data_IF_756666103567
#
_entry.id   IF_756666103567
#
_cell.length_a   1.000
_cell.length_b   1.000
_cell.length_c   1.000
_cell.angle_alpha   90.00
_cell.angle_beta   90.00
_cell.angle_gamma   90.00
#
_symmetry.space_group_name_H-M   'P 1'
#
loop_
_entity.id
_entity.type
_entity.pdbx_description
1 polymer ?
#
# COMPACT_ATOMS: atom_id res chain seq x y z
N UNK A 1 -4.69 -0.57 25.91
CA UNK A 1 -4.34 -1.80 24.67
C UNK A 1 -4.15 -1.29 23.30
N UNK A 2 -3.61 -0.63 22.33
CA UNK A 2 -4.28 -0.38 21.32
C UNK A 2 -4.12 -1.51 20.32
N UNK A 3 -4.84 -2.20 19.90
CA UNK A 3 -5.40 -3.32 19.39
C UNK A 3 -4.66 -3.22 17.95
N UNK A 4 -3.80 -3.67 17.29
CA UNK A 4 -3.00 -3.08 15.86
C UNK A 4 -3.84 -4.33 15.28
N UNK A 5 -4.21 -3.69 14.45
CA UNK A 5 -5.29 -4.08 12.77
C UNK A 5 -4.56 -5.91 12.34
N UNK A 6 -3.80 -5.76 12.21
CA UNK A 6 -3.41 -7.24 12.09
C UNK A 6 -3.65 -8.50 12.93
N UNK A 7 -4.14 -7.84 14.25
CA UNK A 7 -4.52 -8.56 15.51
C UNK A 7 -5.88 -8.86 14.99
N UNK A 8 -5.98 -7.59 15.29
CA UNK A 8 -7.98 -7.39 15.09
C UNK A 8 -8.29 -8.84 13.41
N UNK A 9 -8.24 -8.73 12.46
CA UNK A 9 -8.02 -9.29 11.58
C UNK A 9 -8.05 -10.73 11.50
N UNK A 10 -7.01 -11.14 12.57
CA UNK A 10 -6.41 -12.52 12.86
C UNK A 10 -7.42 -13.53 12.97
N UNK A 11 -7.86 -14.32 12.49
CA UNK A 11 -8.59 -15.68 12.71
C UNK A 11 -10.15 -15.27 12.15
N UNK A 12 -10.54 -13.98 11.57
CA UNK A 12 -11.86 -13.77 11.24
C UNK A 12 -11.79 -14.23 10.11
N UNK A 13 -13.33 -14.75 9.53
CA UNK A 13 -13.64 -15.10 8.53
C UNK A 13 -13.24 -14.04 7.23
N UNK A 14 -13.04 -14.67 6.09
CA UNK A 14 -13.04 -13.29 5.18
C UNK A 14 -14.84 -12.63 4.56
N UNK A 15 -15.68 -13.07 4.83
CA UNK A 15 -16.57 -12.05 4.84
C UNK A 15 -17.00 -10.95 5.75
N UNK A 16 -16.45 -11.51 7.12
CA UNK A 16 -16.18 -10.48 8.32
C UNK A 16 -15.18 -9.47 7.83
N UNK A 17 -14.14 -9.78 7.19
CA UNK A 17 -12.91 -8.99 7.15
C UNK A 17 -13.65 -8.01 5.90
N UNK A 18 -14.13 -8.71 5.02
CA UNK A 18 -14.68 -7.90 3.96
C UNK A 18 -15.13 -6.68 4.23
N UNK A 19 -16.45 -6.84 5.01
CA UNK A 19 -17.60 -6.13 5.83
C UNK A 19 -16.91 -5.00 6.21
N UNK A 20 -15.83 -4.96 7.01
CA UNK A 20 -15.55 -3.91 8.16
C UNK A 20 -14.77 -2.79 7.10
N UNK A 21 -13.77 -3.74 6.36
CA UNK A 21 -13.16 -2.71 5.14
C UNK A 21 -14.16 -2.30 4.18
N UNK A 22 -14.95 -2.80 3.65
CA UNK A 22 -16.19 -2.22 3.02
C UNK A 22 -16.77 -1.16 3.13
N UNK A 23 -17.23 -1.13 4.81
CA UNK A 23 -17.89 -0.16 5.39
C UNK A 23 -16.86 1.03 5.52
N UNK A 24 -15.36 0.81 5.77
CA UNK A 24 -14.48 2.43 5.98
C UNK A 24 -14.27 2.68 4.44
N UNK A 25 -14.26 1.90 3.52
CA UNK A 25 -14.34 2.77 2.40
C UNK A 25 -15.45 2.77 1.56
N UNK A 26 -16.92 2.86 2.42
CA UNK A 26 -18.17 3.35 2.47
C UNK A 26 -18.05 4.58 2.90
N UNK A 27 -17.83 4.98 4.25
CA UNK A 27 -17.53 5.94 5.24
C UNK A 27 -16.63 7.09 4.15
N UNK A 28 -15.81 6.82 3.59
CA UNK A 28 -15.30 7.52 2.87
C UNK A 28 -15.23 7.93 1.46
N UNK A 29 -16.29 7.15 1.04
CA UNK A 29 -17.17 7.93 -0.57
C UNK A 29 -16.05 6.96 -1.30
N UNK A 30 -15.44 6.11 -0.78
CA UNK A 30 -14.59 5.11 -1.73
C UNK A 30 -15.44 4.41 -2.89
N UNK A 31 -14.82 3.77 -3.77
CA UNK A 31 -15.41 2.57 -4.63
C UNK A 31 -14.69 1.20 -4.03
N UNK A 32 -15.41 0.08 -4.07
CA UNK A 32 -15.42 -1.19 -3.37
C UNK A 32 -16.01 -1.96 -4.83
N UNK A 33 -14.62 -3.26 -5.56
CA UNK A 33 -15.50 -3.79 -6.03
C UNK A 33 -15.89 -5.29 -5.13
N UNK A 34 -16.95 -4.53 -5.59
CA UNK A 34 -17.91 -6.00 -4.66
C UNK A 34 -18.96 -6.73 -5.51
N UNK A 35 -18.49 -6.74 -7.16
CA UNK A 35 -19.66 -7.39 -7.83
C UNK A 35 -19.34 -8.79 -7.91
N UNK A 36 -19.84 -9.44 -8.97
CA UNK A 36 -19.46 -11.14 -8.91
C UNK A 36 -18.78 -11.31 -10.44
N UNK A 37 -17.70 -10.74 -9.97
CA UNK A 37 -16.74 -11.16 -10.95
C UNK A 37 -14.97 -11.73 -10.06
N UNK A 38 -14.72 -12.63 -10.70
CA UNK A 38 -13.40 -13.19 -10.30
C UNK A 38 -12.47 -11.93 -10.57
N UNK A 39 -11.37 -12.32 -8.73
CA UNK A 39 -9.90 -11.80 -9.32
C UNK A 39 -10.28 -10.05 -9.28
N UNK A 40 -10.94 -9.72 -9.34
CA UNK A 40 -11.24 -7.86 -9.66
C UNK A 40 -10.94 -7.10 -7.84
N UNK A 41 -9.78 -6.98 -7.86
CA UNK A 41 -8.55 -6.73 -6.41
C UNK A 41 -9.14 -5.59 -6.25
N UNK A 42 -9.61 -5.56 -4.59
CA UNK A 42 -9.62 -4.37 -4.04
C UNK A 42 -8.23 -5.02 -2.84
N UNK A 43 -7.45 -3.69 -3.45
CA UNK A 43 -5.49 -3.44 -2.77
C UNK A 43 -6.20 -1.97 -1.71
N UNK A 44 -6.04 -2.53 -0.22
CA UNK A 44 -6.12 -1.52 0.47
C UNK A 44 -4.61 -1.67 1.32
N UNK A 45 -4.16 -0.45 1.39
CA UNK A 45 -3.02 -0.19 2.70
C UNK A 45 -3.49 0.47 3.74
N UNK A 46 -3.12 0.11 4.90
CA UNK A 46 -3.31 0.56 6.18
C UNK A 46 -2.39 0.99 6.96
N UNK A 47 -2.55 2.34 6.47
CA UNK A 47 -1.22 3.14 7.74
C UNK A 47 -1.19 2.69 8.83
N UNK A 48 -0.02 2.32 9.97
CA UNK A 48 -0.44 1.96 11.60
C UNK A 48 -0.26 3.99 11.95
N UNK A 49 -1.05 3.99 13.26
CA UNK A 49 -0.77 4.75 13.85
C UNK A 49 0.61 5.25 14.85
N UNK A 50 1.24 4.33 14.37
CA UNK A 50 2.64 4.28 15.06
C UNK A 50 3.76 5.79 14.61
N UNK A 51 3.02 5.35 13.54
CA UNK A 51 4.19 6.72 12.47
C UNK A 51 5.41 5.97 12.69
N UNK A 52 5.54 4.31 12.67
CA UNK A 52 7.22 3.98 13.16
C UNK A 52 8.19 3.83 11.83
N UNK A 53 8.69 5.04 11.08
CA UNK A 53 9.57 4.75 9.99
C UNK A 53 10.56 3.53 9.74
N UNK A 54 10.74 3.08 10.97
CA UNK A 54 11.63 2.42 11.16
C UNK A 54 10.96 0.56 10.57
N UNK A 55 9.84 0.14 10.90
CA UNK A 55 9.11 -1.10 10.77
C UNK A 55 8.40 -1.16 9.46
N UNK A 56 7.88 -2.20 9.27
CA UNK A 56 6.69 -3.31 8.26
C UNK A 56 5.18 -3.11 9.15
N UNK A 57 5.12 -2.24 9.89
CA UNK A 57 4.22 -2.33 10.68
C UNK A 57 2.31 -1.77 10.56
N UNK A 58 2.41 -1.26 9.04
CA UNK A 58 1.32 -1.34 8.36
C UNK A 58 1.12 -2.83 7.01
N UNK A 59 -0.58 -2.42 7.20
CA UNK A 59 -1.04 -3.72 6.35
C UNK A 59 -1.30 -3.35 4.80
N UNK A 60 -1.00 -4.60 4.17
CA UNK A 60 -1.68 -4.41 2.85
C UNK A 60 -2.82 -5.38 2.83
N UNK A 61 -4.09 -5.12 2.55
CA UNK A 61 -5.29 -6.30 2.46
C UNK A 61 -5.31 -6.30 1.03
N UNK A 62 -5.47 -7.62 0.57
CA UNK A 62 -6.16 -7.80 -1.10
C UNK A 62 -7.12 -8.64 -1.04
N UNK A 63 -8.44 -7.96 -1.59
CA UNK A 63 -9.92 -8.27 -1.33
C UNK A 63 -10.23 -8.73 -2.61
N UNK A 64 -10.80 -10.05 -2.65
CA UNK A 64 -11.49 -10.43 -4.03
C UNK A 64 -12.18 -11.52 -4.43
N UNK A 65 -12.95 -11.59 -4.96
CA UNK A 65 -13.89 -12.93 -5.07
C UNK A 65 -12.75 -14.05 -5.91
N UNK A 66 -12.85 -15.49 -5.63
CA UNK A 66 -11.71 -16.14 -6.04
C UNK A 66 -12.79 -17.38 -7.50
N UNK A 67 -12.15 -18.16 -7.39
CA UNK A 67 -12.89 -19.07 -8.69
C UNK A 67 -14.27 -19.61 -8.62
N UNK A 68 -14.22 -19.53 -7.28
CA UNK A 68 -16.01 -20.57 -7.08
C UNK A 68 -16.91 -19.29 -6.01
N UNK A 69 -16.47 -17.85 -6.60
CA UNK A 69 -17.18 -16.33 -6.36
C UNK A 69 -17.43 -16.16 -4.63
N UNK A 70 -16.63 -16.84 -4.03
CA UNK A 70 -16.66 -17.20 -2.54
C UNK A 70 -15.59 -16.04 -2.33
N UNK A 71 -15.63 -14.89 -1.28
CA UNK A 71 -14.97 -13.52 -0.81
C UNK A 71 -13.17 -14.22 -0.35
N UNK A 72 -12.15 -13.95 -1.03
CA UNK A 72 -11.22 -14.16 -0.49
C UNK A 72 -9.95 -13.10 -0.06
N UNK A 73 -9.39 -13.34 1.41
CA UNK A 73 -8.93 -11.91 1.79
C UNK A 73 -7.36 -12.59 1.86
N UNK A 74 -6.27 -11.66 1.64
CA UNK A 74 -5.11 -11.76 1.73
C UNK A 74 -4.27 -10.71 2.41
N UNK A 75 -3.93 -11.03 3.38
CA UNK A 75 -3.03 -9.93 4.39
C UNK A 75 -1.55 -9.84 3.88
N UNK A 76 -0.65 -8.71 4.16
CA UNK A 76 0.62 -8.38 3.76
C UNK A 76 1.44 -7.38 5.08
N UNK A 77 2.06 -8.13 5.70
CA UNK A 77 3.16 -6.63 6.27
C UNK A 77 3.80 -5.90 5.24
N UNK A 78 3.28 -4.35 5.24
CA UNK A 78 4.63 -3.62 4.63
C UNK A 78 4.84 -2.55 5.45
N UNK A 79 5.83 -1.68 4.63
CA UNK A 79 5.51 -0.03 5.45
C UNK A 79 4.83 0.75 4.35
N UNK A 80 4.30 1.85 4.49
CA UNK A 80 3.65 2.65 3.68
C UNK A 80 4.30 3.97 3.81
N UNK A 81 5.30 4.30 4.50
CA UNK A 81 6.24 5.00 5.53
C UNK A 81 7.56 5.14 4.40
N UNK A 82 8.17 6.58 4.37
CA UNK A 82 9.59 6.64 3.96
C UNK A 82 10.45 5.82 5.13
N UNK A 83 11.56 5.16 4.96
CA UNK A 83 12.63 4.57 6.36
C UNK A 83 13.45 6.13 6.47
N UNK A 84 13.79 5.66 7.57
CA UNK A 84 14.75 7.08 8.56
C UNK A 84 16.32 7.13 7.05
N UNK A 85 16.64 6.41 6.28
CA UNK A 85 17.80 7.29 6.29
C UNK A 85 17.37 8.24 4.65
N UNK A 86 16.00 7.66 4.45
CA UNK A 86 15.46 8.63 3.71
C UNK A 86 14.97 9.93 4.15
N UNK A 87 14.20 9.92 5.17
CA UNK A 87 13.90 10.86 5.86
C UNK A 87 15.22 11.77 6.49
N UNK A 88 16.42 11.32 7.01
CA UNK A 88 17.45 12.29 6.93
C UNK A 88 18.16 12.68 6.00
N UNK A 89 17.77 12.33 4.57
CA UNK A 89 18.33 12.78 3.62
C UNK A 89 17.49 12.42 2.87
N UNK A 90 16.74 13.24 2.09
CA UNK A 90 15.82 13.50 1.28
C UNK A 90 16.25 13.43 -0.28
N UNK A 91 15.76 12.78 -0.68
CA UNK A 91 15.99 12.49 -2.51
C UNK A 91 15.37 13.70 -3.53
N UNK A 92 14.63 14.25 -2.80
CA UNK A 92 13.77 15.50 -3.51
C UNK A 92 14.13 17.06 -2.87
N UNK A 93 14.38 17.77 -3.17
CA UNK A 93 14.83 19.55 -2.62
C UNK A 93 13.63 20.05 -2.06
N UNK A 94 12.53 19.31 -2.62
CA UNK A 94 11.28 19.54 -1.32
C UNK A 94 10.66 18.59 -0.42
N UNK A 95 11.71 17.54 -0.32
CA UNK A 95 11.46 16.92 1.16
C UNK A 95 11.61 15.39 0.89
N UNK A 96 11.03 14.79 1.57
CA UNK A 96 11.09 13.06 1.49
C UNK A 96 8.86 13.22 1.27
N UNK A 97 8.93 11.91 0.38
CA UNK A 97 7.58 12.22 -0.29
C UNK A 97 6.61 10.81 0.35
N UNK A 98 5.54 11.18 1.23
CA UNK A 98 4.48 10.67 2.37
C UNK A 98 3.25 10.54 1.22
N UNK A 99 3.01 9.10 0.89
CA UNK A 99 1.44 9.19 0.44
C UNK A 99 0.76 9.81 0.87
N UNK A 100 -0.17 10.84 0.31
CA UNK A 100 -1.85 10.85 1.20
C UNK A 100 -2.73 9.91 1.18
N UNK A 101 -3.56 9.80 2.39
CA UNK A 101 -4.39 8.79 2.51
C UNK A 101 -5.56 9.00 1.32
N UNK A 102 -6.05 8.57 0.64
CA UNK A 102 -6.59 8.43 -0.15
C UNK A 102 -7.31 7.00 -1.49
N UNK A 103 -8.52 7.61 -2.04
CA UNK A 103 -8.22 5.73 -3.05
C UNK A 103 -7.97 6.90 -4.69
N UNK A 104 -7.01 6.02 -5.08
CA UNK A 104 -6.22 5.93 -6.51
C UNK A 104 -6.66 5.58 -7.73
N UNK A 105 -7.39 5.67 -8.19
CA UNK A 105 -8.33 4.98 -9.52
C UNK A 105 -7.36 4.35 -10.27
N UNK A 106 -7.08 3.80 -10.71
CA UNK A 106 -6.07 3.33 -12.28
C UNK A 106 -5.13 3.91 -12.25
N UNK A 107 -4.11 3.91 -10.88
CA UNK A 107 -3.08 4.79 -10.95
C UNK A 107 -1.60 3.99 -11.28
N UNK A 108 -2.09 2.44 -11.29
CA UNK A 108 -0.77 1.91 -11.14
C UNK A 108 -0.60 0.53 -12.28
N UNK A 109 0.08 0.14 -12.36
CA UNK A 109 0.27 -0.75 -13.43
C UNK A 109 1.48 -1.66 -13.03
N UNK A 110 1.38 -3.04 -13.42
CA UNK A 110 2.62 -3.84 -13.47
C UNK A 110 3.57 -3.37 -14.96
N UNK A 111 5.11 -3.25 -14.08
CA UNK A 111 5.43 -2.33 -14.65
C UNK A 111 7.24 -2.55 -13.87
N UNK A 112 8.24 -2.15 -14.72
CA UNK A 112 9.68 -1.97 -13.96
C UNK A 112 9.76 -1.28 -12.77
N UNK A 113 10.00 -1.62 -12.07
CA UNK A 113 11.15 -0.97 -10.69
C UNK A 113 12.25 -1.03 -10.26
N UNK A 114 13.02 0.17 -10.02
CA UNK A 114 14.14 0.31 -9.78
C UNK A 114 15.04 -0.03 -11.03
N UNK A 115 16.59 0.02 -10.20
CA UNK A 115 17.91 -0.12 -11.32
C UNK A 115 17.48 -1.43 -11.92
N UNK A 116 17.56 -2.32 -10.99
CA UNK A 116 17.33 -3.78 -11.39
C UNK A 116 16.29 -3.99 -12.53
N UNK A 117 15.17 -3.45 -12.80
CA UNK A 117 13.63 -3.19 -13.55
C UNK A 117 13.28 -4.74 -13.17
N UNK A 118 13.04 -5.22 -11.97
CA UNK A 118 12.20 -6.42 -11.65
C UNK A 118 10.92 -5.45 -11.67
N UNK A 119 9.92 -6.53 -11.62
CA UNK A 119 8.06 -6.38 -11.96
C UNK A 119 7.57 -6.27 -10.79
N UNK A 120 6.83 -4.77 -10.63
CA UNK A 120 5.92 -4.58 -9.31
C UNK A 120 5.25 -3.99 -10.08
N UNK A 121 3.87 -3.14 -8.77
CA UNK A 121 3.09 -2.25 -9.30
C UNK A 121 3.59 -1.04 -9.50
N UNK A 122 3.57 -0.49 -10.40
CA UNK A 122 4.39 0.85 -10.58
C UNK A 122 3.66 2.38 -10.69
N UNK A 123 3.25 3.46 -10.51
CA UNK A 123 3.29 4.43 -10.37
C UNK A 123 3.34 5.15 -11.72
N UNK A 124 2.66 5.09 -13.03
CA UNK A 124 2.97 5.51 -14.21
C UNK A 124 1.28 5.44 -14.79
N UNK A 125 0.14 5.57 -14.78
CA UNK A 125 -1.08 5.78 -15.29
C UNK A 125 -1.39 7.61 -14.58
N UNK A 126 -1.37 7.36 -13.13
CA UNK A 126 -2.02 8.53 -12.65
C UNK A 126 -1.28 9.68 -11.69
N UNK A 127 -1.53 10.52 -11.28
CA UNK A 127 -0.78 11.25 -10.04
C UNK A 127 -1.25 10.74 -8.82
N UNK A 128 -0.92 11.10 -7.96
CA UNK A 128 -0.75 10.54 -6.25
C UNK A 128 -0.48 12.05 -5.82
N UNK A 129 -1.02 12.37 -4.56
CA UNK A 129 -0.90 13.18 -3.69
C UNK A 129 0.40 12.93 -2.59
N UNK A 130 1.16 13.09 -1.94
CA UNK A 130 2.24 13.69 -1.69
C UNK A 130 1.95 14.15 -0.36
N UNK A 131 2.60 14.74 0.85
CA UNK A 131 3.25 15.03 2.11
C UNK A 131 4.65 15.09 1.44
N UNK A 132 5.08 16.43 1.92
CA UNK A 132 6.48 16.89 1.66
C UNK A 132 7.15 17.09 2.81
N UNK A 133 8.08 16.16 3.47
CA UNK A 133 8.87 16.40 4.71
C UNK A 133 9.97 16.56 4.73
N UNK A 134 10.49 17.77 4.95
CA UNK A 134 12.08 18.55 4.64
C UNK A 134 12.71 18.72 6.16
N UNK A 135 12.70 18.22 7.01
CA UNK A 135 13.25 18.97 8.27
C UNK A 135 14.00 17.88 8.46
N UNK A 136 14.17 16.56 7.60
CA UNK A 136 15.20 15.90 7.63
C UNK A 136 15.63 15.28 9.11
N UNK A 137 14.89 15.05 10.35
CA UNK A 137 14.57 14.05 10.97
C UNK A 137 14.02 12.56 10.74
N UNK A 138 13.75 12.24 11.67
CA UNK A 138 13.66 10.58 11.62
C UNK A 138 11.39 10.25 11.60
N UNK A 139 11.05 11.55 12.14
CA UNK A 139 9.59 11.79 12.35
C UNK A 139 8.65 11.94 10.79
N UNK A 140 7.44 11.19 10.88
CA UNK A 140 7.14 11.47 9.89
C UNK A 140 5.99 13.09 9.96
N UNK A 141 6.61 13.87 9.10
CA UNK A 141 5.61 15.24 8.74
C UNK A 141 4.78 15.22 7.78
N UNK A 142 3.46 15.36 8.03
CA UNK A 142 2.21 15.33 7.34
C UNK A 142 1.69 16.15 7.18
N UNK A 143 2.05 17.78 6.54
CA UNK A 143 1.51 19.06 6.74
C UNK A 143 0.24 18.99 5.71
N UNK A 144 -0.93 19.30 5.63
CA UNK A 144 -1.50 19.39 4.37
C UNK A 144 -1.39 20.61 3.73
N UNK A 145 -0.19 21.42 4.51
CA UNK A 145 0.03 22.59 3.48
C UNK A 145 0.92 22.72 2.89
N UNK A 146 1.81 21.24 2.58
CA UNK A 146 2.87 20.84 1.83
C UNK A 146 2.31 19.93 1.04
N UNK A 147 1.39 19.70 0.43
CA UNK A 147 0.67 18.70 -0.32
C UNK A 147 1.22 18.97 -1.93
N UNK A 148 2.51 17.95 -2.40
CA UNK A 148 2.44 17.85 -3.89
C UNK A 148 1.74 17.09 -4.87
N UNK A 149 1.15 16.99 -5.93
CA UNK A 149 0.77 16.34 -6.61
C UNK A 149 1.28 16.05 -7.91
N UNK A 150 1.68 14.80 -8.69
CA UNK A 150 2.21 14.22 -9.44
C UNK A 150 2.98 12.82 -9.75
N UNK A 151 3.67 12.95 -10.73
CA UNK A 151 4.03 11.00 -11.02
C UNK A 151 5.34 11.31 -10.37
N UNK A 152 5.88 10.85 -8.94
CA UNK A 152 6.69 10.50 -7.90
C UNK A 152 7.39 8.93 -8.07
N UNK A 153 6.61 8.36 -8.67
CA UNK A 153 7.04 6.60 -8.82
C UNK A 153 7.09 5.93 -6.99
N UNK A 154 5.57 5.90 -6.15
CA UNK A 154 5.41 5.61 -5.48
C UNK A 154 4.78 4.35 -6.01
N UNK A 155 5.68 3.62 -6.05
CA UNK A 155 5.36 2.18 -6.20
C UNK A 155 5.17 1.28 -5.15
N UNK A 156 3.81 0.36 -5.50
CA UNK A 156 4.34 -1.38 -4.96
C UNK A 156 5.42 -2.10 -5.32
N UNK A 157 6.27 -2.79 -4.19
CA UNK A 157 7.17 -3.84 -4.25
C UNK A 157 7.62 -4.18 -3.58
N UNK A 158 8.69 -5.11 -3.43
CA UNK A 158 9.59 -5.49 -2.47
C UNK A 158 10.57 -4.82 -1.75
N UNK A 159 10.76 -4.40 -0.80
CA UNK A 159 12.78 -4.68 -0.58
C UNK A 159 13.79 -5.47 -1.35
N UNK A 160 14.96 -4.93 -1.90
CA UNK A 160 16.05 -5.36 -2.49
C UNK A 160 16.26 -6.81 -2.24
N UNK A 161 15.82 -7.32 -1.38
CA UNK A 161 16.95 -8.85 -1.22
C UNK A 161 15.53 -10.18 -1.26
N UNK A 162 16.33 -10.88 -1.01
CA UNK A 162 15.31 -12.27 -1.33
C UNK A 162 15.25 -12.77 0.04
N UNK A 163 15.03 -12.41 1.22
CA UNK A 163 15.32 -12.60 2.48
C UNK A 163 13.97 -11.36 3.09
N UNK A 164 13.42 -11.78 4.12
CA UNK A 164 12.88 -10.93 4.93
C UNK A 164 14.02 -10.20 5.45
N UNK A 165 13.84 -8.51 6.07
CA UNK A 165 13.72 -7.80 6.89
C UNK A 165 13.45 -7.39 8.43
N UNK A 166 13.40 -7.26 9.24
CA UNK A 166 12.58 -6.43 10.34
C UNK A 166 12.78 -4.70 10.46
N UNK A 167 13.59 -4.70 9.96
CA UNK A 167 13.75 -3.00 9.72
C UNK A 167 13.54 -2.22 8.05
N UNK A 168 12.74 -1.36 7.75
CA UNK A 168 12.58 -0.63 6.57
C UNK A 168 13.81 0.29 6.07
N UNK A 169 14.65 0.39 6.52
CA UNK A 169 16.03 1.58 6.51
C UNK A 169 15.73 2.21 5.72
N UNK A 170 16.45 1.94 4.19
CA UNK A 170 16.11 3.17 3.07
C UNK A 170 15.42 2.11 2.43
N UNK A 171 15.07 0.81 2.53
CA UNK A 171 14.29 0.50 1.17
C UNK A 171 12.95 1.23 0.84
N UNK A 172 12.40 1.97 1.55
CA UNK A 172 11.28 3.06 0.95
C UNK A 172 11.58 4.51 0.81
N UNK A 173 11.51 5.20 -0.31
CA UNK A 173 11.55 6.44 0.00
C UNK A 173 10.14 7.27 -0.45
N UNK A 174 8.94 6.47 0.10
CA UNK A 174 7.69 7.03 -0.01
C UNK A 174 6.90 5.90 -0.44
N UNK A 175 7.44 4.61 -1.18
CA UNK A 175 6.82 3.47 -1.74
C UNK A 175 5.81 2.97 -0.46
N UNK A 176 4.88 2.04 -1.40
CA UNK A 176 4.28 0.61 -0.26
C UNK A 176 5.62 -0.53 -0.24
N UNK A 177 6.13 -0.82 0.54
CA UNK A 177 7.44 -1.61 0.53
C UNK A 177 7.18 -3.09 1.28
N UNK A 178 6.64 -4.47 1.00
CA UNK A 178 6.35 -5.41 1.34
C UNK A 178 7.80 -5.75 2.30
N UNK A 179 7.85 -6.28 3.38
CA UNK A 179 8.97 -7.26 4.35
C UNK A 179 8.95 -8.23 3.56
N UNK A 180 7.61 -8.87 3.63
CA UNK A 180 8.07 -10.60 2.70
C UNK A 180 8.36 -10.47 1.03
N UNK A 181 9.62 -10.63 0.81
CA UNK A 181 9.43 -11.64 -0.88
C UNK A 181 8.40 -12.44 -1.38
N UNK A 182 8.07 -13.67 -0.37
CA UNK A 182 7.19 -14.76 -0.59
C UNK A 182 6.19 -13.89 -1.05
N UNK A 183 5.36 -13.08 0.42
CA UNK A 183 4.56 -12.44 0.41
C UNK A 183 3.98 -11.19 -1.21
N UNK A 184 5.04 -10.83 -1.64
CA UNK A 184 5.62 -9.80 -2.71
C UNK A 184 4.69 -10.29 -3.90
N UNK A 185 5.64 -11.78 -4.03
CA UNK A 185 5.17 -13.01 -5.07
C UNK A 185 4.34 -13.01 -5.30
N UNK A 186 3.17 -13.55 -4.27
CA UNK A 186 1.75 -13.90 -4.26
C UNK A 186 1.05 -13.16 -4.38
N UNK A 187 1.50 -11.89 -3.90
CA UNK A 187 0.31 -10.34 -4.44
C UNK A 187 0.46 -10.50 -6.16
N UNK A 188 1.64 -10.18 -6.71
CA UNK A 188 1.98 -9.98 -8.05
C UNK A 188 1.56 -11.22 -8.77
N UNK A 189 1.46 -12.22 -8.44
CA UNK A 189 0.38 -13.55 -8.89
C UNK A 189 -1.20 -12.90 -8.87
N UNK A 190 -1.49 -12.70 -8.13
CA UNK A 190 -2.75 -12.23 -8.21
C UNK A 190 -3.17 -11.11 -9.07
N UNK A 191 -2.12 -9.73 -9.17
CA UNK A 191 -1.97 -8.94 -9.79
C UNK A 191 -2.09 -9.38 -11.40
N UNK A 192 -1.47 -10.35 -11.83
CA UNK A 192 -1.70 -10.85 -13.44
C UNK A 192 -2.70 -11.20 -14.07
N UNK A 193 -2.93 -12.50 -12.62
CA UNK A 193 -4.05 -12.71 -13.09
C UNK A 193 -5.35 -11.95 -13.17
N UNK A 194 -5.11 -11.09 -12.60
CA UNK A 194 -6.36 -9.36 -12.50
C UNK A 194 -6.12 -8.69 -13.75
N UNK A 195 -4.75 -8.92 -13.85
CA UNK A 195 -4.17 -8.00 -15.53
C UNK A 195 -4.93 -9.07 -16.86
N UNK A 196 -5.09 -9.88 -16.69
CA UNK A 196 -5.01 -10.64 -17.88
C UNK A 196 -7.04 -10.78 -18.28
N UNK A 197 -7.67 -10.12 -17.07
CA UNK A 197 -9.09 -10.15 -16.89
C UNK A 197 -9.46 -8.78 -17.16
N UNK A 198 -8.79 -7.62 -16.51
CA UNK A 198 -9.45 -6.38 -16.56
C UNK A 198 -8.47 -5.86 -17.51
N UNK A 199 -7.27 -5.78 -17.90
CA UNK A 199 -6.19 -4.65 -18.30
C UNK A 199 -5.44 -4.64 -17.19
N UNK A 200 -4.24 -4.35 -17.53
CA UNK A 200 -2.88 -3.70 -16.64
C UNK A 200 -3.14 -2.30 -16.18
N UNK A 201 -3.98 -2.24 -15.04
CA UNK A 201 -4.47 -0.82 -14.63
C UNK A 201 -5.23 -0.91 -13.44
N UNK A 202 -4.25 -0.37 -12.08
CA UNK A 202 -4.39 -1.40 -10.70
C UNK A 202 -5.29 0.27 -10.08
N UNK A 203 -6.54 -0.04 -9.00
CA UNK A 203 -6.50 1.17 -8.29
C UNK A 203 -6.04 0.21 -6.78
N UNK A 204 -5.33 1.72 -5.98
CA UNK A 204 -5.35 1.21 -5.03
C UNK A 204 -5.51 2.62 -3.90
N UNK A 205 -5.95 2.26 -2.35
CA UNK A 205 -6.77 3.18 -1.96
C UNK A 205 -5.67 3.08 0.21
N UNK A 206 -5.37 3.70 0.05
CA UNK A 206 -4.33 4.18 1.56
C UNK A 206 -5.56 4.55 1.99
N UNK A 207 -5.56 3.82 3.69
CA UNK A 207 -6.70 4.29 5.04
C UNK A 207 -5.46 4.77 6.15
N UNK A 208 -5.60 5.36 6.69
CA UNK A 208 -5.13 5.44 8.12
C UNK A 208 -6.03 4.26 8.92
N UNK A 209 -5.36 3.83 10.19
CA UNK A 209 -5.71 2.67 10.90
C UNK A 209 -7.07 3.42 11.55
N UNK A 210 -7.28 5.07 12.05
CA UNK A 210 -8.37 5.53 12.29
C UNK A 210 -9.78 5.31 11.61
N UNK A 211 -9.55 5.47 10.04
CA UNK A 211 -10.64 4.96 9.36
C UNK A 211 -11.36 4.02 8.98
N UNK A 212 -10.82 3.04 9.63
CA UNK A 212 -11.56 1.55 10.33
C UNK A 212 -12.36 1.34 11.58
N UNK A 213 -12.51 2.65 12.40
CA UNK A 213 -12.94 2.17 13.80
C UNK A 213 -14.26 3.17 13.49
#
# INVERSE_FOLDING_TARGET
MELNIMTTIKGMHAELIKDYFFSALDRKKYSAFDGKKKYNLNIIGVRNNSHDSTKFDDLLVVIYRGEDLEWIVKSYEITTDPGPSILRKPINEKGTAILVPAQYRSTWKIGPHGKTRYIALAQRLGKVKVFRDDDKDTKLEMDERQIDEGFFGINIHKHASSYEREFVRGASAGCQVFKSTKGFNDFMELCHISADLFGNSFTYTLLEEDDLK
#
